data_IF_149901422539
#
_entry.id   IF_149901422539
#
_cell.length_a   1.000
_cell.length_b   1.000
_cell.length_c   1.000
_cell.angle_alpha   90.00
_cell.angle_beta   90.00
_cell.angle_gamma   90.00
#
_symmetry.space_group_name_H-M   'P 1'
#
loop_
_entity.id
_entity.type
_entity.pdbx_description
1 polymer ?
#
# COMPACT_ATOMS: atom_id res chain seq x y z
N UNK A 1 -4.12 -21.20 -14.57
CA UNK A 1 -3.09 -20.24 -13.56
C UNK A 1 -4.25 -19.46 -12.92
N UNK A 2 -4.28 -19.26 -11.90
CA UNK A 2 -5.13 -18.38 -11.35
C UNK A 2 -4.34 -16.82 -11.12
N UNK A 3 -5.17 -16.23 -11.63
CA UNK A 3 -4.71 -15.05 -11.82
C UNK A 3 -4.07 -14.53 -10.34
N UNK A 4 -3.28 -13.71 -9.80
CA UNK A 4 -2.83 -13.17 -8.55
C UNK A 4 -3.35 -11.94 -7.98
N UNK A 5 -3.84 -11.50 -6.83
CA UNK A 5 -4.52 -10.45 -6.37
C UNK A 5 -3.29 -9.20 -6.08
N UNK A 6 -3.24 -8.38 -6.16
CA UNK A 6 -2.31 -6.99 -5.78
C UNK A 6 -3.67 -6.15 -5.17
N UNK A 7 -2.94 -6.19 -3.71
CA UNK A 7 -3.91 -4.86 -2.52
C UNK A 7 -2.90 -3.45 -2.97
N UNK A 8 -4.11 -2.56 -2.75
CA UNK A 8 -3.70 -1.37 -2.22
C UNK A 8 -4.05 -0.61 -0.81
N UNK A 9 -3.72 0.23 0.24
CA UNK A 9 -4.21 0.47 0.87
C UNK A 9 -3.38 2.15 1.19
N UNK A 10 -4.62 3.05 2.39
CA UNK A 10 -4.18 4.17 2.14
C UNK A 10 -4.46 4.46 4.03
N UNK A 11 -3.19 5.17 4.38
CA UNK A 11 -4.00 5.23 6.08
C UNK A 11 -4.47 6.52 6.56
N UNK A 12 -4.66 7.67 5.63
CA UNK A 12 -5.20 8.25 5.91
C UNK A 12 -6.56 8.47 6.79
N UNK A 13 -6.23 8.96 7.79
CA UNK A 13 -7.85 9.29 8.65
C UNK A 13 -7.96 7.76 9.40
N UNK A 14 -7.26 6.60 9.52
CA UNK A 14 -7.23 5.42 9.81
C UNK A 14 -6.41 5.83 11.13
N UNK A 15 -7.14 4.03 12.21
CA UNK A 15 -6.44 4.07 13.19
C UNK A 15 -5.04 3.06 13.31
N UNK A 16 -4.41 2.85 13.77
CA UNK A 16 -2.88 1.90 13.89
C UNK A 16 -4.29 0.39 13.44
N UNK A 17 -4.68 0.38 14.86
CA UNK A 17 -5.72 -0.61 15.31
C UNK A 17 -6.44 -1.30 14.01
N UNK A 18 -7.46 -0.45 13.15
CA UNK A 18 -7.82 -0.68 12.44
C UNK A 18 -7.19 -1.13 10.89
N UNK A 19 -6.17 -0.42 10.56
CA UNK A 19 -5.32 -0.66 9.63
C UNK A 19 -4.79 -2.01 9.72
N UNK A 20 -4.32 -2.41 10.85
CA UNK A 20 -4.06 -4.31 11.05
C UNK A 20 -4.70 -4.87 10.50
N UNK A 21 -5.99 -4.82 11.77
CA UNK A 21 -7.16 -5.22 10.90
C UNK A 21 -8.04 -5.72 9.88
N UNK A 22 -7.47 -4.41 8.77
CA UNK A 22 -7.83 -4.75 7.73
C UNK A 22 -6.82 -5.32 7.00
N UNK A 23 -5.92 -5.75 7.34
CA UNK A 23 -4.61 -6.47 6.42
C UNK A 23 -4.57 -7.64 6.89
N UNK A 24 -5.12 -8.00 8.18
CA UNK A 24 -5.12 -9.55 8.12
C UNK A 24 -6.86 -9.76 8.00
N UNK A 25 -7.64 -9.29 8.34
CA UNK A 25 -8.81 -9.79 7.17
C UNK A 25 -8.92 -10.55 6.06
N UNK A 26 -7.49 -9.58 5.21
CA UNK A 26 -7.37 -10.01 3.80
C UNK A 26 -6.83 -11.01 3.55
N UNK A 27 -5.43 -11.47 4.59
CA UNK A 27 -4.80 -12.17 4.52
C UNK A 27 -3.64 -11.89 4.03
N UNK A 28 -3.25 -10.71 4.05
CA UNK A 28 -1.55 -9.50 3.81
C UNK A 28 -0.64 -10.39 4.30
N UNK A 29 0.63 -10.50 3.80
CA UNK A 29 1.66 -11.46 4.20
C UNK A 29 2.88 -10.16 3.71
N UNK A 30 2.79 -9.13 3.04
CA UNK A 30 3.77 -7.96 2.89
C UNK A 30 3.40 -6.67 2.42
N UNK A 31 3.38 -6.28 3.35
CA UNK A 31 3.05 -4.48 2.84
C UNK A 31 4.37 -3.58 2.25
N UNK A 32 4.24 -3.52 1.22
CA UNK A 32 4.73 -2.45 0.22
C UNK A 32 4.68 -1.18 0.38
N UNK A 33 6.18 -0.73 1.00
CA UNK A 33 5.79 1.17 1.21
C UNK A 33 6.62 1.84 0.53
N UNK A 34 5.67 2.48 -0.33
CA UNK A 34 6.05 3.12 -1.69
C UNK A 34 6.04 4.78 -1.26
N UNK A 35 6.47 5.32 0.10
CA UNK A 35 6.19 6.38 0.46
C UNK A 35 7.57 6.84 0.46
N UNK A 36 8.49 8.00 -0.45
CA UNK A 36 9.61 8.30 -0.52
C UNK A 36 10.16 8.78 0.51
N UNK A 37 9.70 9.42 1.49
CA UNK A 37 10.02 9.44 2.99
C UNK A 37 8.96 9.28 4.15
N UNK A 38 8.98 7.36 4.99
CA UNK A 38 7.87 6.60 5.42
C UNK A 38 8.07 7.20 6.96
N UNK A 39 7.81 8.72 7.19
CA UNK A 39 7.46 9.44 7.89
C UNK A 39 6.26 10.02 8.61
N UNK A 40 5.53 9.68 9.38
CA UNK A 40 4.36 10.40 9.93
C UNK A 40 4.20 10.59 10.86
N UNK A 41 3.32 11.76 11.12
CA UNK A 41 2.88 12.38 12.16
C UNK A 41 1.44 11.72 12.82
N UNK A 42 0.93 10.77 12.17
CA UNK A 42 0.36 9.65 12.82
C UNK A 42 0.36 9.16 13.17
N UNK A 43 0.11 8.57 14.90
CA UNK A 43 0.78 7.63 15.98
C UNK A 43 0.78 6.12 15.32
N UNK A 44 1.60 5.49 15.28
CA UNK A 44 1.84 3.91 14.45
C UNK A 44 2.63 3.80 12.98
N UNK A 45 2.56 5.23 12.48
CA UNK A 45 2.75 4.81 10.75
C UNK A 45 3.73 5.61 10.57
N UNK A 46 4.74 5.58 11.01
CA UNK A 46 6.43 6.20 11.55
C UNK A 46 7.05 4.51 10.70
N UNK A 47 8.23 4.62 9.72
CA UNK A 47 8.35 3.09 9.59
C UNK A 47 8.59 2.39 10.73
N UNK A 48 9.42 2.52 11.34
CA UNK A 48 10.15 1.88 12.65
C UNK A 48 9.16 1.45 13.22
N UNK A 49 7.45 1.98 13.95
CA UNK A 49 6.55 1.97 14.77
C UNK A 49 5.37 0.96 13.67
N UNK A 50 5.67 1.25 12.45
CA UNK A 50 4.89 0.46 11.35
C UNK A 50 5.48 -0.98 11.09
N UNK A 51 6.46 -1.20 11.20
CA UNK A 51 7.41 -2.26 10.78
C UNK A 51 7.75 -3.35 12.54
N UNK A 52 7.52 -2.39 13.61
CA UNK A 52 7.32 -2.91 14.50
C UNK A 52 5.30 -3.72 14.68
N UNK A 53 4.35 -2.91 14.33
CA UNK A 53 3.41 -3.53 14.38
C UNK A 53 3.15 -4.39 13.28
N UNK A 54 3.78 -4.33 12.43
CA UNK A 54 3.60 -6.00 11.54
C UNK A 54 4.08 -6.15 11.55
N UNK A 55 4.70 -6.74 12.88
CA UNK A 55 6.24 -7.58 12.98
C UNK A 55 4.69 -8.52 14.04
N UNK A 56 3.99 -8.03 14.78
CA UNK A 56 2.81 -8.44 15.71
C UNK A 56 2.38 -8.86 14.72
N UNK A 57 1.73 -9.38 13.57
CA UNK A 57 1.16 -9.54 12.92
C UNK A 57 1.90 -10.73 11.62
N UNK A 58 2.51 -10.86 12.58
CA UNK A 58 3.55 -11.77 11.38
C UNK A 58 3.65 -11.24 9.30
N UNK A 59 2.99 -9.82 9.67
CA UNK A 59 3.67 -8.96 8.16
C UNK A 59 4.73 -8.53 8.05
N UNK A 60 5.56 -9.12 7.03
CA UNK A 60 6.88 -8.68 6.28
C UNK A 60 6.30 -7.09 5.68
N UNK A 61 7.60 -6.33 5.75
CA UNK A 61 7.47 -4.64 5.30
C UNK A 61 8.42 -4.61 4.56
N UNK A 62 8.40 -4.27 3.23
CA UNK A 62 9.28 -3.79 2.62
C UNK A 62 9.07 -2.36 1.76
N UNK A 63 9.99 -1.31 2.23
CA UNK A 63 10.11 0.13 1.51
C UNK A 63 10.25 0.08 0.40
N UNK A 64 10.10 0.60 -0.70
CA UNK A 64 10.51 0.90 -1.99
C UNK A 64 10.65 1.98 -2.76
N UNK A 65 11.58 2.75 -1.99
CA UNK A 65 11.23 4.71 -1.66
C UNK A 65 11.56 4.76 -3.19
N UNK A 66 12.58 4.30 -4.16
CA UNK A 66 12.56 4.22 -5.94
C UNK A 66 10.85 4.45 -6.60
N UNK A 67 9.81 4.07 -5.81
CA UNK A 67 8.43 4.20 -6.24
C UNK A 67 8.15 5.12 -5.77
N UNK A 68 8.43 6.10 -4.65
CA UNK A 68 7.88 7.36 -4.05
C UNK A 68 7.73 8.37 -4.72
N UNK A 69 6.80 9.00 -4.34
CA UNK A 69 6.39 10.28 -5.39
C UNK A 69 7.27 11.39 -4.87
N UNK A 70 8.24 11.79 -5.53
CA UNK A 70 9.48 12.84 -5.43
C UNK A 70 8.98 14.36 -5.17
N UNK A 71 9.35 14.90 -4.24
CA UNK A 71 9.12 16.71 -3.56
C UNK A 71 8.27 17.30 -4.50
N UNK A 72 8.91 17.69 -5.92
CA UNK A 72 7.66 18.00 -7.02
C UNK A 72 6.54 17.61 -6.86
N UNK A 73 6.71 16.11 -7.55
CA UNK A 73 5.50 15.48 -7.82
C UNK A 73 4.16 15.93 -6.29
N UNK A 74 5.12 15.48 -4.63
CA UNK A 74 3.71 16.03 -3.96
C UNK A 74 3.91 17.46 -3.92
N UNK A 75 4.31 17.97 -4.28
CA UNK A 75 4.04 19.98 -4.17
C UNK A 75 2.85 20.01 -5.51
N UNK A 76 3.11 19.47 -6.66
CA UNK A 76 2.16 19.80 -7.63
C UNK A 76 0.68 18.73 -6.76
N UNK A 77 0.76 17.70 -6.29
CA UNK A 77 -0.48 17.16 -5.97
C UNK A 77 -1.50 17.96 -4.94
N UNK A 78 -0.46 17.95 -3.71
CA UNK A 78 -1.00 18.97 -3.49
C UNK A 78 -1.52 20.72 -3.25
N UNK A 79 -1.13 21.03 -4.52
CA UNK A 79 -1.71 22.10 -5.08
C UNK A 79 -2.83 21.95 -5.90
N UNK A 80 -3.28 20.75 -6.37
CA UNK A 80 -4.22 20.06 -6.90
C UNK A 80 -3.91 20.10 -8.47
N UNK A 81 -2.50 20.27 -9.11
CA UNK A 81 -2.21 20.56 -10.46
C UNK A 81 -1.66 18.89 -10.73
N UNK A 82 -2.83 17.86 -10.72
CA UNK A 82 -2.65 16.84 -11.12
C UNK A 82 -2.08 16.02 -12.43
N UNK A 83 -2.07 16.81 -13.18
CA UNK A 83 -1.86 16.79 -14.87
C UNK A 83 -0.04 16.92 -14.26
N UNK A 84 0.14 17.92 -13.94
CA UNK A 84 1.94 18.17 -13.55
C UNK A 84 1.89 17.07 -12.74
N UNK A 85 1.06 16.70 -11.93
CA UNK A 85 1.32 15.16 -10.56
C UNK A 85 2.20 14.22 -11.61
N UNK A 86 1.14 13.90 -12.47
CA UNK A 86 1.25 13.06 -13.45
C UNK A 86 2.06 12.48 -14.15
N UNK A 87 3.04 13.99 -15.04
CA UNK A 87 4.30 13.93 -15.59
C UNK A 87 5.59 13.77 -14.94
N UNK A 88 5.24 14.91 -13.97
CA UNK A 88 6.74 14.45 -12.84
C UNK A 88 6.82 13.05 -12.28
N UNK A 89 5.74 12.61 -11.81
CA UNK A 89 5.96 11.22 -11.81
C UNK A 89 6.18 9.82 -12.48
N UNK A 90 5.15 9.98 -13.86
CA UNK A 90 5.85 9.19 -14.96
C UNK A 90 7.11 9.27 -15.47
N UNK A 91 7.54 10.50 -14.99
CA UNK A 91 9.03 11.03 -15.48
C UNK A 91 9.69 10.02 -14.09
N UNK A 92 9.61 10.23 -12.88
CA UNK A 92 10.30 9.30 -11.88
C UNK A 92 10.50 8.09 -12.27
N UNK A 93 9.70 7.57 -12.20
CA UNK A 93 9.42 6.05 -12.77
C UNK A 93 10.58 5.81 -13.52
N UNK A 94 10.76 6.73 -14.77
CA UNK A 94 12.30 6.45 -15.63
C UNK A 94 13.00 5.75 -15.06
N UNK A 95 13.27 6.59 -13.96
CA UNK A 95 15.03 6.65 -13.22
C UNK A 95 15.13 4.78 -12.77
N UNK A 96 16.47 4.51 -13.07
CA UNK A 96 17.18 3.53 -12.93
C UNK A 96 16.78 3.26 -11.26
N UNK A 97 16.80 3.43 -10.30
CA UNK A 97 16.19 3.46 -9.07
C UNK A 97 14.78 2.90 -8.44
N UNK A 98 13.64 3.69 -9.97
CA UNK A 98 12.30 3.40 -9.89
C UNK A 98 12.53 1.86 -10.55
N UNK A 99 12.96 1.96 -11.66
CA UNK A 99 13.02 0.46 -12.16
C UNK A 99 13.65 -0.84 -11.60
N UNK A 100 14.40 -0.14 -10.76
CA UNK A 100 15.01 -1.58 -9.54
C UNK A 100 14.36 -1.82 -8.66
N UNK A 101 13.63 -0.69 -7.59
CA UNK A 101 12.35 -0.98 -7.24
C UNK A 101 11.05 -1.60 -7.41
N UNK A 102 10.94 -1.27 -9.03
CA UNK A 102 9.53 -1.95 -9.41
C UNK A 102 9.90 -3.36 -9.74
N UNK A 103 11.39 -3.79 -9.94
CA UNK A 103 11.37 -5.26 -10.15
C UNK A 103 11.56 -5.83 -9.24
N UNK A 104 12.06 -5.71 -7.98
CA UNK A 104 12.09 -6.26 -6.46
C UNK A 104 10.58 -6.15 -5.92
N UNK A 105 9.59 -5.07 -6.11
CA UNK A 105 8.20 -4.89 -6.01
C UNK A 105 7.46 -6.04 -6.53
N UNK A 106 8.07 -6.75 -8.09
CA UNK A 106 7.02 -7.40 -9.28
C UNK A 106 7.40 -9.08 -8.39
N UNK A 107 8.59 -9.04 -7.88
CA UNK A 107 9.25 -10.38 -7.42
C UNK A 107 8.76 -10.80 -6.00
N UNK A 108 8.68 -9.56 -5.45
CA UNK A 108 7.83 -9.61 -3.88
C UNK A 108 6.36 -10.37 -4.42
N UNK A 109 5.97 -9.62 -5.02
CA UNK A 109 4.00 -9.49 -5.41
C UNK A 109 4.19 -10.67 -5.81
N UNK A 110 5.09 -11.71 -6.67
CA UNK A 110 5.24 -11.95 -7.19
C UNK A 110 4.78 -13.64 -6.68
N UNK A 111 5.08 -13.90 -4.99
CA UNK A 111 5.76 -14.73 -4.07
C UNK A 111 4.71 -14.69 -2.70
N UNK A 112 4.27 -13.42 -2.33
CA UNK A 112 3.16 -13.41 -1.52
C UNK A 112 2.10 -12.62 -1.61
N UNK A 113 0.98 -12.48 -0.62
CA UNK A 113 -0.03 -11.28 -0.54
C UNK A 113 0.28 -10.67 -0.33
N UNK A 114 0.77 -9.28 -1.28
CA UNK A 114 1.08 -7.92 -1.41
C UNK A 114 0.17 -7.10 -0.81
N UNK A 115 0.39 -5.75 -0.50
CA UNK A 115 -0.68 -4.81 -0.39
C UNK A 115 0.66 -3.38 -0.44
N UNK A 116 0.05 -2.30 -0.90
CA UNK A 116 0.85 -1.21 -1.82
C UNK A 116 0.24 -0.19 -0.66
N UNK A 117 0.98 0.74 -0.10
CA UNK A 117 0.93 1.65 1.10
C UNK A 117 1.20 2.77 0.83
N UNK A 118 0.38 3.50 0.61
CA UNK A 118 0.61 5.42 0.99
C UNK A 118 -0.30 6.18 1.78
N UNK A 119 0.14 6.78 1.82
CA UNK A 119 -0.81 7.89 3.25
C UNK A 119 -2.55 8.03 2.49
N UNK A 120 -2.74 8.93 1.35
CA UNK A 120 -3.83 9.01 0.93
C UNK A 120 -5.30 7.76 0.92
N UNK A 121 -5.98 8.27 1.24
CA UNK A 121 -7.19 7.33 1.42
C UNK A 121 -7.77 7.33 -0.12
N UNK A 122 -7.97 8.32 -0.51
CA UNK A 122 -8.61 8.08 -2.09
C UNK A 122 -6.96 7.96 -2.78
N UNK A 123 -7.48 6.66 -3.59
CA UNK A 123 -6.59 6.25 -4.85
C UNK A 123 -6.60 7.19 -6.04
N UNK A 124 -7.49 8.10 -6.41
CA UNK A 124 -7.60 8.08 -7.89
C UNK A 124 -6.57 9.14 -8.36
N UNK A 125 -5.89 9.98 -7.37
CA UNK A 125 -5.02 10.89 -7.04
C UNK A 125 -3.81 10.36 -6.22
N UNK A 126 -3.44 9.39 -6.21
CA UNK A 126 -2.28 9.30 -5.33
C UNK A 126 -1.54 8.15 -6.44
N UNK A 127 0.08 8.50 -5.74
CA UNK A 127 1.03 7.81 -6.28
C UNK A 127 1.25 6.32 -6.11
N UNK A 128 0.08 5.65 -5.72
CA UNK A 128 0.27 4.17 -5.35
C UNK A 128 -0.59 3.95 -6.07
N UNK A 129 -1.45 4.68 -6.85
CA UNK A 129 -2.14 4.37 -7.99
C UNK A 129 -1.60 3.89 -9.80
N UNK A 130 -0.65 5.05 -9.82
CA UNK A 130 0.15 4.68 -10.84
C UNK A 130 1.22 3.80 -10.33
N UNK A 131 2.12 3.32 -9.68
CA UNK A 131 2.70 2.45 -8.68
C UNK A 131 1.88 0.69 -9.25
N UNK A 132 0.52 0.92 -8.69
CA UNK A 132 0.37 -0.13 -8.63
C UNK A 132 -0.37 -0.87 -9.96
N UNK A 133 -0.73 -0.04 -10.95
CA UNK A 133 -1.47 -0.07 -12.16
C UNK A 133 0.08 -0.72 -12.78
N UNK A 134 0.86 0.34 -12.69
CA UNK A 134 1.87 -0.27 -13.43
C UNK A 134 2.45 -1.90 -13.07
N UNK A 135 2.65 -2.42 -11.95
CA UNK A 135 2.86 -3.30 -11.32
C UNK A 135 2.14 -4.21 -11.85
N UNK A 136 0.55 -4.02 -12.02
CA UNK A 136 -0.71 -4.83 -12.64
C UNK A 136 -0.20 -5.29 -13.67
N UNK A 137 -0.17 -4.34 -14.48
CA UNK A 137 0.28 -4.63 -16.42
C UNK A 137 1.40 -5.40 -16.10
N UNK A 138 2.59 -4.84 -15.50
CA UNK A 138 3.70 -6.02 -15.53
C UNK A 138 4.07 -7.39 -15.09
N UNK A 139 3.33 -7.64 -13.93
CA UNK A 139 2.97 -8.61 -12.98
C UNK A 139 1.85 -9.44 -13.60
N UNK A 140 0.91 -8.95 -14.16
CA UNK A 140 -0.60 -9.50 -14.60
C UNK A 140 -1.43 -10.09 -13.30
N UNK A 141 -1.36 -8.93 -12.10
CA UNK A 141 -1.94 -8.99 -11.17
C UNK A 141 -3.76 -8.30 -11.60
N UNK A 142 -4.40 -9.18 -11.09
CA UNK A 142 -5.97 -8.25 -10.00
C UNK A 142 -5.68 -6.92 -8.96
N UNK A 143 -5.94 -6.25 -9.59
CA UNK A 143 -5.88 -4.65 -8.69
C UNK A 143 -6.93 -4.58 -7.74
N UNK A 144 -6.90 -4.72 -6.08
CA UNK A 144 -7.69 -4.47 -4.83
C UNK A 144 -7.53 -3.27 -4.69
N UNK A 145 -8.18 -1.85 -4.59
CA UNK A 145 -8.00 -0.97 -3.43
C UNK A 145 -9.44 -1.58 -1.94
N UNK A 146 -8.04 -1.36 -1.04
CA UNK A 146 -8.63 -1.83 0.04
C UNK A 146 -9.01 -0.35 1.03
N UNK A 147 -10.00 -0.04 1.60
CA UNK A 147 -10.78 0.59 2.34
C UNK A 147 -10.36 0.25 3.75
N UNK A 148 -9.87 1.11 5.00
CA UNK A 148 -9.76 0.89 6.05
C UNK A 148 -11.06 1.32 6.65
N UNK A 149 -11.71 0.39 8.14
CA UNK A 149 -13.06 0.81 8.22
C UNK A 149 -12.96 1.06 9.44
N UNK A 150 -13.23 2.47 10.12
CA UNK A 150 -13.25 3.12 11.57
C UNK A 150 -13.88 1.93 12.39
N UNK A 151 -13.29 1.46 13.00
CA UNK A 151 -14.12 0.58 14.71
C UNK A 151 -13.50 -0.87 13.99
N UNK A 152 -13.12 -1.04 12.61
CA UNK A 152 -12.87 -2.51 12.35
C UNK A 152 -12.32 -3.83 13.42
N UNK A 153 -11.57 -2.98 13.95
CA UNK A 153 -10.55 -4.09 15.60
C UNK A 153 -12.13 -3.86 16.66
N UNK A 154 -12.19 -3.25 17.01
CA UNK A 154 -13.75 -3.38 17.92
C UNK A 154 -14.51 -4.49 17.51
N UNK A 155 -14.94 -4.51 16.06
CA UNK A 155 -16.05 -5.60 15.58
C UNK A 155 -15.29 -6.95 15.65
N UNK A 156 -13.84 -7.32 15.59
CA UNK A 156 -13.17 -8.23 15.01
C UNK A 156 -12.97 -8.86 16.51
N UNK A 157 -13.20 -8.33 17.50
CA UNK A 157 -12.62 -9.11 18.84
C UNK A 157 -11.00 -9.10 18.98
N UNK A 158 -10.83 -9.50 20.08
CA UNK A 158 -9.35 -10.19 20.56
C UNK A 158 -9.24 -11.60 19.54
N UNK A 159 -8.53 -11.48 18.48
CA UNK A 159 -8.24 -12.67 17.80
C UNK A 159 -8.89 -13.75 17.14
N UNK A 160 -9.06 -14.24 15.81
CA UNK A 160 -9.81 -14.94 15.54
C UNK A 160 -8.54 -16.21 14.40
N UNK A 161 -8.38 -16.96 14.15
CA UNK A 161 -8.13 -17.96 13.36
C UNK A 161 -8.08 -17.59 12.40
N UNK A 162 -7.15 -18.00 11.53
CA UNK A 162 -7.12 -17.69 9.97
C UNK A 162 -8.13 -19.04 9.43
N UNK A 163 -9.37 -18.49 9.03
CA UNK A 163 -10.71 -19.27 8.50
C UNK A 163 -10.41 -18.85 6.67
N UNK A 164 -9.95 -19.45 6.32
CA UNK A 164 -9.92 -19.89 4.99
C UNK A 164 -10.65 -20.07 4.24
N UNK A 165 -12.05 -19.23 4.58
CA UNK A 165 -13.11 -18.61 3.73
C UNK A 165 -13.91 -17.53 4.31
N UNK A 166 -13.84 -16.51 3.56
CA UNK A 166 -14.38 -15.12 4.14
C UNK A 166 -14.58 -14.15 3.53
N UNK A 167 -14.54 -13.72 2.06
CA UNK A 167 -14.88 -12.97 1.65
C UNK A 167 -15.40 -11.81 2.56
N UNK A 168 -14.98 -11.07 3.10
CA UNK A 168 -15.55 -9.63 3.81
C UNK A 168 -15.13 -8.74 2.65
N UNK A 169 -16.01 -8.02 2.69
CA UNK A 169 -16.25 -7.09 0.79
C UNK A 169 -15.87 -5.67 1.64
N UNK A 170 -14.51 -5.48 2.05
CA UNK A 170 -13.69 -4.28 2.23
C UNK A 170 -13.45 -3.09 1.24
N UNK A 171 -14.39 -3.46 -0.36
CA UNK A 171 -13.81 -2.44 -0.93
C UNK A 171 -14.68 -1.40 -0.98
N UNK A 172 -14.04 -0.25 -0.76
CA UNK A 172 -14.67 1.29 -0.56
C UNK A 172 -13.58 1.74 -1.48
#
# INVERSE_FOLDING_TARGET
MTQKTLHTIGYEGSSIGDFLATLEAVGIDLLIDVRDVPISRKPGFSKTALSGWLQTCDIEYLHLKGLGDPKPGRIAAREGRYDDFRQIFGTHLKSSAAQTDMRRGLDAASKKVACLLCFERDHTHCHRCIVAEEMAHRGGFRLVHLGVQSGLKAKIGKGCERTHDGALALVG
#
